data_IF_056747946989
#
_entry.id   IF_056747946989
#
_cell.length_a   1.000
_cell.length_b   1.000
_cell.length_c   1.000
_cell.angle_alpha   90.00
_cell.angle_beta   90.00
_cell.angle_gamma   90.00
#
_symmetry.space_group_name_H-M   'P 1'
#
loop_
_entity.id
_entity.type
_entity.pdbx_description
1 polymer ?
#
# COMPACT_ATOMS: atom_id res chain seq x y z
N UNK A 1 -3.86 -23.93 -1.76
CA UNK A 1 -3.77 -24.24 -2.77
C UNK A 1 -2.53 -22.99 -2.61
N UNK A 2 -1.25 -23.49 -3.90
CA UNK A 2 -0.34 -22.64 -4.22
C UNK A 2 -0.52 -21.69 -5.43
N UNK A 3 -0.01 -20.68 -5.47
CA UNK A 3 -0.24 -19.46 -6.23
C UNK A 3 -0.21 -19.43 -7.64
N UNK A 4 0.54 -20.58 -8.05
CA UNK A 4 0.04 -20.62 -9.50
C UNK A 4 -1.15 -21.02 -9.82
N UNK A 5 -1.53 -22.46 -8.98
CA UNK A 5 -2.59 -22.73 -9.23
C UNK A 5 -4.06 -22.14 -8.86
N UNK A 6 -4.00 -20.97 -7.62
CA UNK A 6 -5.04 -20.25 -7.67
C UNK A 6 -4.76 -19.07 -8.99
N UNK A 7 -3.84 -18.71 -9.48
CA UNK A 7 -3.71 -17.90 -10.73
C UNK A 7 -4.26 -18.85 -12.11
N UNK A 8 -4.02 -19.89 -12.01
CA UNK A 8 -4.97 -20.80 -13.05
C UNK A 8 -6.58 -20.87 -12.93
N UNK A 9 -6.56 -21.01 -11.61
CA UNK A 9 -8.48 -21.20 -11.14
C UNK A 9 -9.22 -19.80 -11.63
N UNK A 10 -8.22 -18.86 -11.29
CA UNK A 10 -9.11 -17.36 -11.56
C UNK A 10 -8.97 -16.94 -12.68
N UNK A 11 -8.27 -17.42 -13.95
CA UNK A 11 -7.87 -17.25 -15.02
C UNK A 11 -9.25 -17.95 -15.81
N UNK A 12 -9.45 -19.40 -15.24
CA UNK A 12 -10.13 -20.48 -16.56
C UNK A 12 -11.62 -20.35 -15.27
N UNK A 13 -12.03 -20.48 -14.22
CA UNK A 13 -13.06 -20.56 -13.36
C UNK A 13 -13.17 -18.85 -12.43
N UNK A 14 -13.51 -17.99 -12.96
CA UNK A 14 -12.86 -16.51 -12.02
C UNK A 14 -14.13 -16.95 -10.23
N UNK A 15 -15.17 -17.47 -10.73
CA UNK A 15 -15.95 -17.14 -10.01
C UNK A 15 -14.85 -17.79 -8.59
N UNK A 16 -14.77 -19.63 -9.00
CA UNK A 16 -14.63 -20.42 -7.95
C UNK A 16 -12.91 -19.38 -7.59
N UNK A 17 -12.00 -19.22 -8.48
CA UNK A 17 -11.08 -18.75 -7.61
C UNK A 17 -10.89 -17.55 -7.24
N UNK A 18 -12.19 -16.78 -7.31
CA UNK A 18 -12.33 -15.61 -6.33
C UNK A 18 -13.21 -16.01 -4.81
N UNK A 19 -13.52 -17.02 -4.68
CA UNK A 19 -13.80 -17.64 -3.81
C UNK A 19 -12.36 -18.11 -3.04
N UNK A 20 -11.45 -19.06 -3.89
CA UNK A 20 -10.39 -19.80 -3.00
C UNK A 20 -9.51 -18.11 -2.71
N UNK A 21 -9.21 -17.38 -3.60
CA UNK A 21 -8.60 -15.99 -3.25
C UNK A 21 -9.11 -15.25 -1.91
N UNK A 22 -10.23 -15.33 -1.85
CA UNK A 22 -11.12 -14.45 -0.49
C UNK A 22 -10.91 -15.42 0.84
N UNK A 23 -10.92 -16.86 0.73
CA UNK A 23 -10.63 -17.64 1.85
C UNK A 23 -9.20 -17.82 2.22
N UNK A 24 -8.41 -17.10 1.12
CA UNK A 24 -6.78 -17.48 1.78
C UNK A 24 -6.41 -15.69 2.11
N UNK A 25 -6.54 -14.92 1.77
CA UNK A 25 -6.22 -13.58 1.82
C UNK A 25 -7.07 -12.48 2.61
N UNK A 26 -8.45 -13.04 2.80
CA UNK A 26 -9.06 -12.36 3.73
C UNK A 26 -8.79 -11.54 4.91
N UNK A 27 -8.28 -11.90 5.91
CA UNK A 27 -7.73 -11.44 7.02
C UNK A 27 -6.39 -10.55 6.61
N UNK A 28 -5.48 -11.01 5.50
CA UNK A 28 -4.71 -10.18 5.22
C UNK A 28 -4.96 -8.85 4.96
N UNK A 29 -5.99 -8.82 3.88
CA UNK A 29 -6.65 -7.62 3.57
C UNK A 29 -7.77 -6.72 4.64
N UNK A 30 -8.06 -7.37 5.05
CA UNK A 30 -8.61 -7.02 6.39
C UNK A 30 -7.66 -6.25 8.03
N UNK A 31 -6.82 -7.10 7.59
CA UNK A 31 -5.59 -6.32 8.57
C UNK A 31 -4.44 -4.91 8.04
N UNK A 32 -4.62 -4.71 6.60
CA UNK A 32 -4.12 -3.65 5.91
C UNK A 32 -5.36 -2.26 6.09
N UNK A 33 -6.59 -2.60 5.64
CA UNK A 33 -7.44 -2.08 5.53
C UNK A 33 -7.82 -1.17 6.95
N UNK A 34 -7.84 -2.41 8.08
CA UNK A 34 -8.12 -1.87 9.89
C UNK A 34 -6.85 -1.26 10.57
N UNK A 35 -5.38 -1.57 9.72
CA UNK A 35 -4.48 -1.08 10.40
C UNK A 35 -4.92 1.01 9.95
N UNK A 36 -5.47 1.16 8.68
CA UNK A 36 -5.45 2.38 7.80
C UNK A 36 -6.99 3.05 8.30
N UNK A 37 -7.90 2.47 8.50
CA UNK A 37 -9.11 2.78 8.97
C UNK A 37 -9.45 2.56 10.43
N UNK A 38 -8.43 2.48 11.21
CA UNK A 38 -8.45 2.00 13.14
C UNK A 38 -9.47 2.83 13.80
N UNK A 39 -9.58 3.82 12.73
CA UNK A 39 -10.79 5.02 13.63
C UNK A 39 -11.93 4.82 13.28
N UNK A 40 -12.08 4.36 12.31
CA UNK A 40 -13.45 3.91 11.30
C UNK A 40 -14.38 3.03 11.72
N UNK A 41 -15.52 3.08 11.76
CA UNK A 41 -16.58 2.36 12.49
C UNK A 41 -16.47 0.98 11.14
N UNK A 42 -16.81 -0.29 12.13
CA UNK A 42 -16.24 -1.32 11.61
C UNK A 42 -16.99 -1.82 9.95
N UNK A 43 -17.80 -1.21 9.81
CA UNK A 43 -18.88 -1.37 8.98
C UNK A 43 -18.04 -0.71 7.58
N UNK A 44 -17.57 0.18 7.80
CA UNK A 44 -16.58 0.80 6.92
C UNK A 44 -15.13 0.43 6.50
N UNK A 45 -15.11 -0.61 7.66
CA UNK A 45 -13.56 -1.57 7.26
C UNK A 45 -14.03 -2.54 6.30
N UNK A 46 -15.23 -3.14 6.45
CA UNK A 46 -15.55 -4.58 5.71
C UNK A 46 -15.92 -4.37 4.21
N UNK A 47 -16.40 -3.08 4.20
CA UNK A 47 -17.18 -2.53 3.03
C UNK A 47 -15.90 -2.17 2.18
N UNK A 48 -14.95 -1.49 2.57
CA UNK A 48 -13.33 -0.94 1.91
C UNK A 48 -12.56 -2.69 2.00
N UNK A 49 -12.81 -4.00 2.34
CA UNK A 49 -12.44 -5.09 2.37
C UNK A 49 -13.25 -5.42 1.34
N UNK A 50 -14.90 -5.38 1.43
CA UNK A 50 -15.06 -6.23 -0.06
C UNK A 50 -14.82 -4.97 -1.73
N UNK A 51 -14.52 -3.77 -1.46
CA UNK A 51 -14.09 -3.39 -2.60
C UNK A 51 -12.61 -3.90 -2.82
N UNK A 52 -11.72 -4.03 -2.07
CA UNK A 52 -10.50 -4.58 -2.66
C UNK A 52 -10.83 -6.00 -3.53
N UNK A 53 -11.57 -6.81 -2.70
CA UNK A 53 -11.78 -8.21 -3.49
C UNK A 53 -12.71 -7.96 -5.03
N UNK A 54 -13.55 -6.49 -5.20
CA UNK A 54 -13.98 -6.07 -6.52
C UNK A 54 -12.95 -5.77 -7.08
N UNK A 55 -11.97 -4.96 -6.46
CA UNK A 55 -10.94 -4.45 -7.99
C UNK A 55 -10.19 -5.71 -7.82
N UNK A 56 -9.70 -6.77 -7.15
CA UNK A 56 -8.94 -7.92 -7.68
C UNK A 56 -9.88 -8.52 -8.66
N UNK A 57 -11.05 -8.87 -9.05
CA UNK A 57 -11.52 -9.29 -9.62
C UNK A 57 -11.33 -8.50 -10.70
N UNK A 58 -11.94 -7.13 -10.63
CA UNK A 58 -11.05 -6.05 -12.04
C UNK A 58 -10.03 -6.58 -12.62
N UNK A 59 -8.89 -6.19 -11.92
CA UNK A 59 -7.82 -5.86 -12.24
C UNK A 59 -7.07 -7.67 -12.04
N UNK A 60 -7.87 -8.28 -11.92
CA UNK A 60 -7.06 -10.24 -12.56
C UNK A 60 -6.04 -9.98 -13.15
N UNK A 61 -6.06 -9.80 -14.34
CA UNK A 61 -5.18 -9.96 -15.38
C UNK A 61 -3.81 -8.88 -14.97
N UNK A 62 -3.65 -8.65 -14.06
CA UNK A 62 -2.67 -7.88 -13.99
C UNK A 62 -2.07 -8.38 -12.76
N UNK A 63 -2.29 -9.85 -12.50
CA UNK A 63 -1.51 -10.43 -11.14
C UNK A 63 -0.25 -11.00 -12.26
N UNK A 64 1.11 -11.16 -11.12
CA UNK A 64 2.15 -11.27 -11.79
C UNK A 64 2.88 -11.90 -10.43
N UNK A 65 2.80 -13.02 -10.77
CA UNK A 65 3.38 -13.88 -9.74
C UNK A 65 4.96 -13.88 -9.50
N UNK A 66 5.79 -13.46 -10.52
CA UNK A 66 7.43 -12.78 -10.24
C UNK A 66 7.51 -11.72 -9.56
N UNK A 67 6.73 -10.50 -10.13
CA UNK A 67 6.43 -9.61 -9.15
C UNK A 67 5.92 -9.54 -7.68
N UNK A 68 5.93 -10.66 -6.93
CA UNK A 68 5.63 -10.48 -5.52
C UNK A 68 4.33 -11.37 -5.69
N UNK A 69 3.32 -11.69 -6.33
CA UNK A 69 2.05 -12.60 -6.47
C UNK A 69 0.89 -11.70 -5.97
N UNK A 70 0.14 -12.70 -5.69
CA UNK A 70 -1.07 -11.90 -4.87
C UNK A 70 -0.96 -11.35 -3.87
N UNK A 71 -0.09 -11.70 -2.78
CA UNK A 71 0.12 -10.97 -1.52
C UNK A 71 0.59 -9.14 -2.16
N UNK A 72 1.52 -8.82 -3.18
CA UNK A 72 2.33 -7.77 -3.48
C UNK A 72 0.53 -7.18 -4.12
N UNK A 73 0.13 -7.64 -4.98
CA UNK A 73 -0.88 -7.37 -5.60
C UNK A 73 -2.59 -6.89 -4.81
N UNK A 74 -2.51 -7.94 -4.14
CA UNK A 74 -3.56 -6.95 -2.57
C UNK A 74 -3.30 -6.07 -1.91
N UNK A 75 -2.23 -6.44 -1.25
CA UNK A 75 -1.44 -5.19 -0.29
C UNK A 75 -1.49 -3.69 -1.23
N UNK A 76 -1.37 -3.78 -2.33
CA UNK A 76 -1.33 -2.73 -3.07
C UNK A 76 -3.04 -2.23 -3.28
N UNK A 77 -3.71 -2.81 -3.69
CA UNK A 77 -5.32 -2.34 -4.04
C UNK A 77 -5.86 -2.25 -2.08
N UNK A 78 -5.89 -3.23 -1.25
CA UNK A 78 -6.00 -2.71 0.14
C UNK A 78 -5.25 -1.82 0.44
N UNK A 79 -4.32 -0.62 0.14
CA UNK A 79 -3.61 0.24 0.68
C UNK A 79 -4.36 1.41 0.40
N UNK A 80 -4.64 1.01 -1.39
CA UNK A 80 -5.38 2.22 -2.41
C UNK A 80 -6.97 2.35 -1.84
N UNK A 81 -7.26 1.57 -1.59
CA UNK A 81 -8.74 1.63 -0.89
C UNK A 81 -8.87 1.99 0.04
N UNK A 82 -8.07 1.62 1.13
CA UNK A 82 -8.42 2.34 2.45
C UNK A 82 -7.87 3.65 2.49
N UNK A 83 -6.59 3.95 1.68
CA UNK A 83 -6.41 6.00 1.50
C UNK A 83 -7.42 6.60 0.89
N UNK A 84 -8.48 5.88 -0.56
CA UNK A 84 -8.95 6.39 -0.83
C UNK A 84 -10.90 6.56 0.21
N UNK A 85 -10.85 5.86 1.23
CA UNK A 85 -12.02 5.23 2.05
C UNK A 85 -11.24 6.94 2.78
N UNK A 86 -10.55 6.42 3.47
CA UNK A 86 -9.69 7.85 4.58
C UNK A 86 -10.39 9.27 3.75
N UNK A 87 -10.30 9.47 2.83
CA UNK A 87 -9.90 10.94 2.04
C UNK A 87 -11.43 11.21 1.91
N UNK A 88 -12.22 10.77 1.23
CA UNK A 88 -13.79 10.75 1.50
C UNK A 88 -14.36 11.15 2.83
N UNK A 89 -13.81 10.75 3.78
CA UNK A 89 -14.04 10.92 5.09
C UNK A 89 -13.43 11.49 6.17
N UNK A 90 -12.26 11.86 5.46
CA UNK A 90 -11.55 13.49 5.59
C UNK A 90 -11.92 14.12 5.20
N UNK A 91 -12.47 14.33 4.12
CA UNK A 91 -12.91 16.01 3.49
C UNK A 91 -13.68 16.52 4.84
N UNK A 92 -14.29 15.99 5.59
CA UNK A 92 -15.07 16.45 7.29
C UNK A 92 -14.08 16.88 8.27
N UNK A 93 -12.45 16.48 8.13
CA UNK A 93 -11.87 16.45 9.44
C UNK A 93 -10.63 17.21 9.22
N UNK A 94 -10.53 18.17 9.61
CA UNK A 94 -9.46 18.62 9.49
C UNK A 94 -8.40 18.28 9.70
N UNK A 95 -7.42 18.15 8.57
CA UNK A 95 -5.65 17.86 8.39
C UNK A 95 -4.79 17.17 9.48
N UNK A 96 -4.94 16.65 10.36
CA UNK A 96 -3.79 15.91 11.16
C UNK A 96 -2.85 15.14 10.67
N UNK A 97 -1.82 15.95 10.54
CA UNK A 97 -0.55 15.22 10.29
C UNK A 97 0.29 14.80 10.85
N UNK A 98 -1.10 13.58 11.92
CA UNK A 98 -0.44 12.84 12.40
C UNK A 98 -0.58 11.17 11.77
N UNK A 99 0.91 10.61 11.19
CA UNK A 99 1.34 9.33 11.59
C UNK A 99 0.47 8.89 12.81
N UNK A 100 -0.47 8.14 12.62
CA UNK A 100 -0.83 7.13 13.52
C UNK A 100 -0.18 5.92 13.59
N UNK A 101 0.23 5.45 14.59
CA UNK A 101 0.87 4.29 15.08
C UNK A 101 0.17 2.82 14.73
N UNK A 102 1.22 2.16 13.93
CA UNK A 102 0.37 1.03 14.16
C UNK A 102 1.80 -0.10 14.02
N UNK A 103 1.89 -0.47 15.32
CA UNK A 103 3.33 -1.13 16.13
C UNK A 103 3.27 -2.74 16.64
N UNK A 104 3.44 -3.34 15.20
CA UNK A 104 3.05 -5.04 15.43
C UNK A 104 4.31 -5.39 14.79
N UNK A 105 4.85 -4.89 13.25
CA UNK A 105 5.87 -5.63 12.71
C UNK A 105 7.15 -4.92 12.28
N UNK A 106 7.24 -3.78 12.84
CA UNK A 106 8.55 -2.98 12.66
C UNK A 106 8.72 -2.67 14.33
N UNK A 107 10.04 -2.82 14.66
CA UNK A 107 10.49 -2.33 15.70
C UNK A 107 10.43 -0.84 16.27
N UNK A 108 10.20 0.05 16.75
CA UNK A 108 10.34 1.38 17.37
C UNK A 108 12.01 1.93 16.66
N UNK A 109 12.57 1.20 16.65
CA UNK A 109 13.87 1.75 16.69
C UNK A 109 14.03 1.91 14.60
N UNK A 110 13.75 1.05 14.40
CA UNK A 110 13.66 0.40 12.63
C UNK A 110 12.83 1.33 12.13
N UNK A 111 11.65 2.11 13.12
CA UNK A 111 10.71 2.62 12.29
C UNK A 111 11.64 4.13 12.08
N UNK A 112 11.89 4.55 13.21
CA UNK A 112 12.63 5.94 13.74
C UNK A 112 13.97 6.24 12.57
N UNK A 113 14.45 5.13 12.44
CA UNK A 113 15.49 5.33 11.44
C UNK A 113 14.95 5.03 9.70
N UNK A 114 13.11 4.60 9.69
CA UNK A 114 13.13 4.81 8.17
C UNK A 114 12.80 6.22 8.12
N UNK A 115 11.76 6.51 9.25
CA UNK A 115 11.10 8.16 9.42
C UNK A 115 12.36 9.23 9.10
N UNK A 116 13.40 8.76 9.62
CA UNK A 116 14.66 9.92 9.89
C UNK A 116 15.14 9.82 8.10
N UNK A 117 15.68 8.32 7.60
CA UNK A 117 15.95 8.58 6.46
C UNK A 117 14.95 8.85 5.42
N UNK A 118 13.42 9.18 5.83
CA UNK A 118 12.67 9.82 4.79
C UNK A 118 12.58 10.88 4.42
N UNK A 119 12.93 11.56 6.05
CA UNK A 119 12.70 13.10 6.44
C UNK A 119 14.33 13.60 5.69
N UNK A 120 15.13 12.71 5.89
CA UNK A 120 16.44 13.30 5.22
C UNK A 120 16.36 13.84 3.80
N UNK A 121 15.69 12.80 3.15
CA UNK A 121 14.98 13.18 1.65
C UNK A 121 15.08 14.47 0.46
N UNK A 122 14.33 15.21 2.31
CA UNK A 122 14.36 16.97 2.22
C UNK A 122 12.81 17.06 0.63
N UNK A 123 12.00 18.01 1.17
CA UNK A 123 11.34 18.23 -0.30
C UNK A 123 11.59 18.88 -1.53
N UNK A 124 10.64 18.24 -2.30
CA UNK A 124 9.66 17.48 -2.64
C UNK A 124 9.44 16.10 -2.08
N UNK A 125 10.64 15.58 -2.16
CA UNK A 125 10.86 13.81 -2.22
C UNK A 125 9.93 13.54 -1.50
N UNK A 126 10.39 13.79 0.33
CA UNK A 126 9.64 12.98 1.22
C UNK A 126 8.09 13.34 0.97
N UNK A 127 7.66 14.17 0.64
CA UNK A 127 6.31 14.67 0.41
C UNK A 127 5.76 13.48 -0.73
N UNK A 128 6.45 13.14 -1.59
CA UNK A 128 5.90 12.51 -3.00
C UNK A 128 5.91 10.81 -2.30
N UNK A 129 7.05 10.76 -1.44
CA UNK A 129 6.84 9.12 -1.02
C UNK A 129 5.83 8.64 -0.15
N UNK A 130 5.77 9.94 0.90
CA UNK A 130 4.87 9.56 2.09
C UNK A 130 3.29 9.40 0.90
N UNK A 131 3.16 10.33 0.01
CA UNK A 131 2.03 10.48 -0.45
C UNK A 131 1.93 9.68 -1.37
N UNK A 132 2.74 8.84 -2.14
CA UNK A 132 2.61 7.38 -3.47
C UNK A 132 2.36 6.46 -2.38
N UNK A 133 3.56 6.43 -1.30
CA UNK A 133 3.36 5.06 -0.41
C UNK A 133 2.39 4.84 0.77
N UNK A 134 2.32 6.10 1.56
CA UNK A 134 1.39 5.74 2.61
C UNK A 134 0.04 6.42 2.25
N UNK A 135 -0.28 7.25 1.71
CA UNK A 135 -2.05 8.14 1.45
C UNK A 135 -1.77 7.32 -0.06
N UNK A 136 -1.24 6.48 -0.76
CA UNK A 136 -1.69 5.91 -1.60
C UNK A 136 -2.49 6.63 -3.07
N UNK A 137 -1.45 7.61 -2.90
CA UNK A 137 -2.16 8.62 -4.36
C UNK A 137 -1.38 8.62 -5.33
N UNK A 138 -2.58 9.08 -6.40
CA UNK A 138 -1.67 8.04 -8.16
C UNK A 138 -0.92 9.26 -8.58
N UNK A 139 0.27 9.09 -8.95
CA UNK A 139 1.32 9.60 -9.70
C UNK A 139 0.52 11.21 -10.04
N UNK A 140 -0.47 11.07 -11.03
CA UNK A 140 -1.18 12.46 -11.54
C UNK A 140 -1.86 12.90 -10.56
N UNK A 141 -2.22 12.53 -9.16
CA UNK A 141 -3.04 13.69 -8.43
C UNK A 141 -1.76 14.29 -7.46
N UNK A 142 -0.67 13.74 -7.78
CA UNK A 142 0.53 14.04 -7.16
C UNK A 142 1.00 15.22 -8.04
N UNK A 143 1.33 14.79 -8.90
CA UNK A 143 1.71 15.86 -10.30
C UNK A 143 1.08 16.78 -10.16
N UNK A 144 -0.32 17.11 -10.03
CA UNK A 144 -1.26 18.31 -10.18
C UNK A 144 -0.83 18.95 -8.91
N UNK A 145 -1.22 18.21 -7.79
CA UNK A 145 -0.69 18.75 -6.41
C UNK A 145 0.84 19.64 -6.20
N UNK A 146 1.10 19.34 -7.14
CA UNK A 146 2.86 20.36 -6.36
C UNK A 146 3.22 20.77 -7.68
N UNK A 147 2.65 20.89 -8.41
CA UNK A 147 2.76 21.11 -10.16
C UNK A 147 3.72 20.59 -10.56
N UNK A 148 3.87 19.44 -10.75
CA UNK A 148 4.98 18.67 -11.65
C UNK A 148 4.39 18.11 -12.29
N UNK A 149 5.14 17.45 -13.61
CA UNK A 149 4.94 16.79 -14.36
C UNK A 149 4.95 15.15 -14.22
N UNK A 150 4.03 14.42 -14.30
CA UNK A 150 4.03 12.88 -13.77
C UNK A 150 5.01 11.98 -14.20
N UNK A 151 6.07 12.29 -15.48
CA UNK A 151 7.18 11.38 -15.24
C UNK A 151 8.62 11.95 -14.80
N UNK A 152 8.53 13.25 -14.00
CA UNK A 152 8.98 13.92 -13.03
C UNK A 152 8.64 13.62 -11.33
N UNK A 153 7.69 13.09 -11.31
CA UNK A 153 7.02 12.12 -9.63
C UNK A 153 7.74 11.15 -10.04
N UNK A 154 7.37 10.19 -11.10
CA UNK A 154 7.83 8.62 -11.12
C UNK A 154 9.28 8.79 -10.85
N UNK A 155 10.24 9.60 -11.39
CA UNK A 155 11.93 9.93 -11.66
C UNK A 155 11.82 10.03 -10.18
N UNK A 156 11.48 11.16 -9.26
CA UNK A 156 11.72 11.22 -7.93
C UNK A 156 11.00 10.10 -6.93
N UNK A 157 10.17 9.31 -7.45
CA UNK A 157 9.85 8.49 -6.56
C UNK A 157 11.30 7.23 -6.77
N UNK A 158 11.28 6.90 -8.11
CA UNK A 158 12.96 5.95 -8.04
C UNK A 158 13.69 6.39 -7.45
N UNK A 159 14.60 7.43 -7.74
CA UNK A 159 15.25 7.93 -6.73
C UNK A 159 15.00 8.36 -5.46
N UNK A 160 14.49 8.90 -4.46
CA UNK A 160 13.91 8.20 -3.15
C UNK A 160 13.93 7.08 -3.04
N UNK A 161 13.53 5.75 -3.55
CA UNK A 161 13.64 4.52 -2.39
C UNK A 161 15.43 4.18 -3.47
N UNK A 162 15.99 4.47 -3.98
CA UNK A 162 17.38 4.27 -4.33
C UNK A 162 18.27 4.80 -3.03
N UNK A 163 17.92 5.78 -2.95
CA UNK A 163 18.34 6.83 -1.81
C UNK A 163 18.00 6.11 -0.44
N UNK A 164 17.04 6.18 -0.33
CA UNK A 164 16.34 5.16 1.22
C UNK A 164 17.15 3.48 1.21
N UNK A 165 16.91 2.99 0.38
CA UNK A 165 18.28 1.73 -0.05
C UNK A 165 18.92 1.68 0.77
N UNK A 166 19.70 2.79 -0.30
CA UNK A 166 21.14 3.25 0.52
C UNK A 166 21.75 3.34 1.87
N UNK A 167 20.79 4.14 2.48
CA UNK A 167 20.05 4.73 3.98
C UNK A 167 20.31 3.47 4.54
N UNK A 168 19.32 2.89 4.24
CA UNK A 168 18.96 1.33 4.78
C UNK A 168 20.08 0.49 4.94
N UNK A 169 20.43 0.16 4.01
CA UNK A 169 21.58 -1.40 3.87
C UNK A 169 23.01 -0.33 4.69
N UNK A 170 22.94 0.62 5.02
CA UNK A 170 24.29 0.97 6.04
C UNK A 170 24.37 1.06 7.36
N UNK A 171 22.30 0.63 8.06
CA UNK A 171 22.00 0.63 9.04
C UNK A 171 21.88 -0.53 10.46
N UNK A 172 22.03 -1.94 8.76
CA UNK A 172 21.71 -3.16 9.44
C UNK A 172 20.25 -3.74 9.41
N UNK A 173 19.51 -3.09 8.44
CA UNK A 173 18.19 -2.88 8.29
C UNK A 173 17.56 -4.16 7.62
N UNK A 174 18.09 -4.94 6.93
CA UNK A 174 18.07 -6.00 5.90
C UNK A 174 18.31 -7.46 6.48
N UNK A 175 18.64 -8.05 8.02
CA UNK A 175 18.47 -8.83 8.39
C UNK A 175 17.45 -9.72 8.76
N UNK A 176 16.81 -9.53 8.83
CA UNK A 176 15.07 -9.56 9.27
C UNK A 176 13.71 -9.53 8.32
N UNK A 177 14.02 -9.19 6.94
CA UNK A 177 12.95 -9.39 6.47
C UNK A 177 12.88 -10.37 4.73
N UNK A 178 13.09 -11.85 5.36
CA UNK A 178 13.05 -12.83 4.26
C UNK A 178 12.12 -13.47 4.58
#
# INVERSE_FOLDING_TARGET
MDERSLLTLLQKRPNEGMKELMRQYMGYCYYIVRNKLSEFPQEDIEECVSDVFVDAYRYRENIDLEKGGFRVFLATLARRRAADCYRKKAENLPLHEEIQENPKEVSFEDREVLLQAIRSLGEPDEKILIWKFYYGYPTKTIASALGLKENTVDQKVRRGLEKLRKALEGGGFYEGCI
#
